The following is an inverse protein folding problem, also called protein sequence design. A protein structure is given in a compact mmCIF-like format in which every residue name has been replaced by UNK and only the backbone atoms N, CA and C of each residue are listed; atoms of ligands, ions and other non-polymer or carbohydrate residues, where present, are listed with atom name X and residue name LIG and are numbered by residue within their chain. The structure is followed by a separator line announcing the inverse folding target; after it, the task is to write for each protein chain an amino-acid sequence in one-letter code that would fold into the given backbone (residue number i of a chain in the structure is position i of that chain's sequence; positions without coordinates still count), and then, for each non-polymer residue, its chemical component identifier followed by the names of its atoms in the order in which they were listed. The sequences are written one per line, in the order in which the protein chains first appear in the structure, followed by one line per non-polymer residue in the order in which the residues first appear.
data_IF_615916788156
#
_entry.id   IF_615916788156
#
_cell.length_a   1.000
_cell.length_b   1.000
_cell.length_c   1.000
_cell.angle_alpha   90.00
_cell.angle_beta   90.00
_cell.angle_gamma   90.00
#
_symmetry.space_group_name_H-M   'P 1'
#
loop_
_entity.id
_entity.type
_entity.pdbx_description
1 polymer ?
#
# COMPACT_ATOMS: atom_id res chain seq x y z
N UNK A 1 -13.46 -4.62 -12.47
CA UNK A 1 -12.90 -3.34 -11.76
C UNK A 1 -11.74 -3.94 -11.10
N UNK A 2 -10.27 -3.65 -11.19
CA UNK A 2 -9.57 -4.37 -10.27
C UNK A 2 -8.67 -3.12 -9.61
N UNK A 3 -8.63 -2.91 -8.39
CA UNK A 3 -8.08 -2.33 -7.64
C UNK A 3 -6.81 -3.34 -6.64
N UNK A 4 -5.69 -2.75 -6.02
CA UNK A 4 -5.25 -3.11 -5.67
C UNK A 4 -4.72 -1.94 -4.17
N UNK A 5 -4.64 -2.47 -2.93
CA UNK A 5 -4.40 -1.60 -1.80
C UNK A 5 -2.62 -2.25 -1.14
N UNK A 6 -2.18 -1.01 -0.93
CA UNK A 6 -0.84 -1.22 -0.54
C UNK A 6 -0.50 -0.70 0.70
N UNK A 7 -0.33 -1.70 1.42
CA UNK A 7 -0.13 -0.74 3.12
C UNK A 7 1.32 -0.07 2.94
N UNK A 8 1.57 0.78 2.97
CA UNK A 8 2.77 1.78 3.38
C UNK A 8 2.95 2.00 4.65
N UNK A 9 3.89 1.04 5.31
CA UNK A 9 4.40 1.36 6.41
C UNK A 9 5.39 2.48 6.75
N UNK A 10 5.10 3.54 7.56
CA UNK A 10 5.40 5.08 7.69
C UNK A 10 6.78 4.44 8.03
N UNK A 11 8.14 5.46 7.46
CA UNK A 11 9.25 5.17 7.88
C UNK A 11 10.00 4.85 9.15
N UNK A 12 9.47 3.61 9.20
CA UNK A 12 11.04 3.59 10.87
C UNK A 12 12.62 2.87 10.09
N UNK A 13 13.11 3.12 10.62
CA UNK A 13 14.52 2.72 9.81
C UNK A 13 14.77 1.22 10.43
N UNK A 14 14.39 0.51 9.49
CA UNK A 14 14.41 -1.14 9.10
C UNK A 14 15.12 -1.13 7.73
N UNK A 15 16.27 -1.62 7.81
CA UNK A 15 17.14 -1.65 6.65
C UNK A 15 16.25 -2.57 5.30
N UNK A 16 15.28 -2.92 4.85
CA UNK A 16 14.95 -3.54 3.93
C UNK A 16 13.29 -2.65 3.73
N UNK A 17 12.74 -1.92 4.29
CA UNK A 17 11.71 -1.60 4.03
C UNK A 17 11.79 0.06 3.16
N UNK A 18 12.54 0.99 3.28
CA UNK A 18 13.10 2.17 2.90
C UNK A 18 13.62 1.28 1.53
N UNK A 19 14.07 0.42 1.07
CA UNK A 19 14.22 0.05 -0.48
C UNK A 19 13.24 -0.83 -1.12
N UNK A 20 12.18 -1.35 -0.37
CA UNK A 20 11.14 -1.75 -1.15
C UNK A 20 10.03 -0.49 -1.23
N UNK A 21 10.49 0.29 -0.35
CA UNK A 21 9.22 1.41 -0.68
C UNK A 21 9.86 2.51 -2.23
N UNK A 22 11.36 2.33 -2.08
CA UNK A 22 11.73 2.99 -2.96
C UNK A 22 11.21 2.54 -4.49
N UNK A 23 11.31 1.51 -4.89
CA UNK A 23 10.85 0.42 -5.57
C UNK A 23 9.67 0.89 -6.05
N UNK A 24 8.88 0.65 -4.52
CA UNK A 24 7.05 0.68 -5.24
C UNK A 24 6.91 2.61 -5.86
N UNK A 25 7.73 3.70 -5.19
CA UNK A 25 7.32 4.58 -5.40
C UNK A 25 7.50 4.82 -7.33
N UNK A 26 8.65 4.27 -7.67
CA UNK A 26 9.22 4.22 -9.35
C UNK A 26 7.94 3.76 -10.32
N UNK A 27 7.19 2.93 -9.80
CA UNK A 27 5.67 2.73 -10.55
C UNK A 27 4.24 3.13 -10.62
N UNK A 28 4.19 4.17 -9.31
CA UNK A 28 2.89 4.53 -8.75
C UNK A 28 2.66 5.09 -9.89
N UNK A 29 3.21 5.97 -10.58
CA UNK A 29 2.71 6.41 -11.90
C UNK A 29 2.74 5.62 -13.00
N UNK A 30 2.86 4.82 -13.66
CA UNK A 30 2.51 4.10 -14.07
C UNK A 30 1.73 3.07 -14.25
N UNK A 31 1.42 2.20 -12.84
CA UNK A 31 0.47 1.55 -12.54
C UNK A 31 -1.04 2.85 -12.04
N UNK A 32 -0.67 3.72 -11.78
CA UNK A 32 -2.30 4.99 -12.11
C UNK A 32 -2.68 4.76 -13.67
N UNK A 33 -1.43 5.38 -14.45
CA UNK A 33 -1.91 5.38 -15.92
C UNK A 33 -2.81 3.77 -16.41
N UNK A 34 -2.07 2.64 -15.75
CA UNK A 34 -2.67 1.85 -16.65
C UNK A 34 -4.42 1.35 -15.67
N UNK A 35 -4.73 2.54 -15.03
CA UNK A 35 -5.98 2.05 -14.22
C UNK A 35 -6.08 1.13 -12.70
N UNK A 36 -4.75 1.15 -12.39
CA UNK A 36 -4.58 0.92 -11.33
C UNK A 36 -5.41 1.46 -10.00
N UNK A 37 -6.14 1.22 -9.20
CA UNK A 37 -6.77 2.29 -8.23
C UNK A 37 -5.59 1.66 -6.91
N UNK A 38 -4.87 3.13 -6.48
CA UNK A 38 -3.86 2.87 -5.12
C UNK A 38 -4.60 3.08 -4.24
N UNK A 39 -4.17 2.53 -3.16
CA UNK A 39 -4.97 2.98 -1.76
C UNK A 39 -3.21 2.99 -1.03
N UNK A 40 -3.01 3.45 -0.24
CA UNK A 40 -1.92 3.52 0.80
C UNK A 40 -2.44 3.98 2.61
N UNK A 41 -2.14 2.77 3.17
CA UNK A 41 -2.49 2.58 4.51
C UNK A 41 -1.69 3.60 4.88
N UNK A 42 -2.42 4.39 5.89
CA UNK A 42 -1.23 5.56 7.14
C UNK A 42 -1.19 4.91 8.17
N UNK A 43 -0.25 4.50 9.08
CA UNK A 43 -0.16 4.04 10.26
C UNK A 43 -0.72 4.44 11.33
N UNK A 44 -0.90 6.17 11.28
CA UNK A 44 -1.48 7.29 12.12
C UNK A 44 -3.02 7.12 12.18
N UNK A 45 -3.58 6.50 10.82
CA UNK A 45 -4.57 6.70 10.44
C UNK A 45 -5.27 5.42 11.12
N UNK A 46 -4.74 4.08 11.31
CA UNK A 46 -4.90 2.85 11.39
C UNK A 46 -5.03 2.87 13.11
N UNK A 47 -4.74 3.49 13.93
CA UNK A 47 -4.21 3.51 14.88
C UNK A 47 -5.30 4.42 15.92
N UNK A 48 -6.20 5.10 15.01
CA UNK A 48 -7.18 6.52 15.15
C UNK A 48 -8.70 5.66 14.77
N UNK A 49 -8.42 4.19 13.81
CA UNK A 49 -9.71 3.96 12.95
C UNK A 49 -10.38 2.99 14.38
N UNK A 50 -11.86 3.35 13.87
CA UNK A 50 -12.73 2.86 15.60
C UNK A 50 -13.21 1.67 15.26
N UNK A 51 -13.57 1.23 13.98
CA UNK A 51 -14.10 -0.10 13.36
C UNK A 51 -13.51 -1.42 12.62
N UNK A 52 -11.60 -1.04 13.25
CA UNK A 52 -10.86 -1.82 12.34
C UNK A 52 -11.10 -3.12 13.72
N UNK A 53 -11.64 -2.99 14.58
CA UNK A 53 -11.65 -3.71 15.28
C UNK A 53 -10.07 -4.32 16.40
N UNK A 54 -9.94 -5.71 16.23
CA UNK A 54 -8.80 -5.93 16.51
C UNK A 54 -7.33 -5.53 15.95
N UNK A 55 -7.66 -5.42 14.47
CA UNK A 55 -6.70 -5.05 13.58
C UNK A 55 -6.27 -3.55 13.87
N UNK A 56 -7.17 -2.67 14.55
CA UNK A 56 -6.72 -1.35 15.21
C UNK A 56 -6.34 -1.31 16.07
N UNK A 57 -5.90 -2.26 17.22
CA UNK A 57 -5.18 -2.57 17.85
C UNK A 57 -4.26 -2.57 17.79
N UNK A 58 -3.66 -3.21 16.83
CA UNK A 58 -2.58 -4.07 16.61
C UNK A 58 -1.03 -2.58 16.40
N UNK A 59 -0.21 -2.95 17.66
CA UNK A 59 0.88 -1.97 17.62
C UNK A 59 1.93 -2.43 15.97
N UNK A 60 1.54 -3.72 15.66
CA UNK A 60 1.95 -4.45 14.77
C UNK A 60 1.97 -3.75 13.39
N UNK A 61 3.45 -3.94 12.37
CA UNK A 61 2.71 -3.94 11.59
C UNK A 61 2.05 -4.49 10.36
N UNK A 62 1.56 -3.78 9.04
CA UNK A 62 0.53 -4.14 8.75
C UNK A 62 1.75 -5.25 7.53
N UNK A 63 1.58 -6.35 7.51
CA UNK A 63 2.74 -7.04 6.98
C UNK A 63 2.02 -8.34 6.05
N UNK A 64 0.61 -7.57 5.93
CA UNK A 64 0.46 -9.03 5.12
C UNK A 64 0.08 -8.93 3.30
N UNK A 65 0.26 -10.05 2.39
CA UNK A 65 0.56 -10.21 1.14
C UNK A 65 -1.29 -11.18 0.86
N UNK A 66 -2.10 -10.73 0.42
CA UNK A 66 -3.35 -10.77 0.27
C UNK A 66 -3.61 -10.21 -1.37
N UNK A 67 -4.37 -11.47 -1.92
CA UNK A 67 -5.12 -10.53 -3.03
C UNK A 67 -6.33 -11.58 -3.43
N UNK A 68 -7.79 -11.01 -4.02
CA UNK A 68 -8.60 -11.55 -4.42
C UNK A 68 -8.69 -11.42 -5.76
N UNK A 69 -9.18 -12.71 -6.79
CA UNK A 69 -9.59 -12.14 -7.99
C UNK A 69 -10.88 -12.95 -8.01
N UNK A 70 -11.27 -12.19 -8.84
CA UNK A 70 -12.90 -12.48 -9.43
C UNK A 70 -13.57 -12.47 -8.31
N UNK A 71 -13.62 -11.76 -7.00
CA UNK A 71 -14.53 -12.69 -5.89
C UNK A 71 -14.48 -14.00 -5.84
N UNK A 72 -13.65 -15.08 -6.03
CA UNK A 72 -13.63 -16.38 -5.72
C UNK A 72 -12.27 -17.06 -5.41
N UNK A 73 -10.95 -16.44 -5.60
CA UNK A 73 -10.05 -16.70 -5.11
C UNK A 73 -9.33 -15.85 -4.53
N UNK A 74 -8.82 -16.27 -3.02
CA UNK A 74 -7.78 -15.79 -2.56
C UNK A 74 -6.12 -16.42 -2.74
N UNK A 75 -5.41 -15.68 -2.27
CA UNK A 75 -3.40 -15.77 -2.23
C UNK A 75 -3.81 -15.21 -0.58
N UNK A 76 -3.07 -15.94 0.01
CA UNK A 76 -2.59 -15.32 1.29
C UNK A 76 -1.00 -15.63 1.43
N UNK A 77 0.18 -15.42 1.16
CA UNK A 77 1.44 -15.76 1.20
C UNK A 77 2.37 -14.90 1.77
N UNK A 78 3.92 -14.97 1.29
CA UNK A 78 4.54 -14.23 2.01
C UNK A 78 5.21 -13.34 0.90
N UNK A 79 5.26 -13.46 -0.87
CA UNK A 79 5.18 -12.72 -1.60
C UNK A 79 5.34 -11.47 -1.43
N UNK A 80 5.83 -10.60 -1.65
CA UNK A 80 5.83 -8.92 -1.73
C UNK A 80 5.70 -9.05 -3.89
N UNK A 81 4.60 -8.47 -3.96
CA UNK A 81 4.98 -7.99 -5.27
C UNK A 81 6.26 -7.00 -6.08
N UNK A 82 7.62 -7.33 -5.85
CA UNK A 82 8.70 -6.65 -6.24
C UNK A 82 9.37 -8.19 -6.72
N UNK A 83 10.82 -7.33 -7.23
CA UNK A 83 11.67 -8.13 -8.33
C UNK A 83 12.74 -8.99 -7.33
N UNK A 84 12.50 -8.56 -6.28
CA UNK A 84 13.30 -9.87 -4.99
C UNK A 84 12.46 -10.53 -4.40
N UNK A 85 11.40 -10.72 -3.97
CA UNK A 85 10.53 -11.01 -4.21
C UNK A 85 10.38 -12.55 -4.99
N UNK A 86 10.43 -11.79 -6.11
CA UNK A 86 10.03 -12.87 -7.37
C UNK A 86 11.45 -13.93 -7.94
N UNK A 87 12.99 -12.96 -7.79
CA UNK A 87 13.61 -13.57 -7.82
C UNK A 87 15.00 -14.44 -7.02
N UNK A 88 14.73 -14.12 -5.83
CA UNK A 88 15.83 -14.36 -4.90
C UNK A 88 15.49 -15.03 -3.47
N UNK A 89 14.09 -14.29 -2.99
CA UNK A 89 13.29 -15.07 -1.89
C UNK A 89 12.57 -16.58 -2.27
N UNK A 90 12.51 -17.20 -0.94
CA UNK A 90 11.70 -18.59 -0.81
C UNK A 90 10.64 -17.82 -0.16
N UNK A 91 9.70 -17.75 -1.30
CA UNK A 91 8.07 -18.03 -0.76
C UNK A 91 7.03 -18.72 -0.90
N UNK A 92 6.08 -18.67 -0.05
CA UNK A 92 5.32 -19.33 0.65
C UNK A 92 4.09 -18.72 -0.03
N UNK A 93 3.31 -19.20 -0.50
CA UNK A 93 2.07 -18.61 -0.72
C UNK A 93 0.64 -20.18 -0.72
N UNK A 94 -1.21 -19.28 -0.64
CA UNK A 94 -1.99 -20.05 -0.44
C UNK A 94 -2.64 -19.74 -1.62
N UNK A 95 -3.32 -20.61 -2.84
CA UNK A 95 -4.50 -20.02 -3.24
C UNK A 95 -5.39 -20.46 -2.86
N UNK A 96 -6.58 -20.21 -2.77
CA UNK A 96 -8.01 -20.65 -1.72
C UNK A 96 -9.12 -20.23 -2.68
N UNK A 97 -9.86 -21.66 -3.23
CA UNK A 97 -10.99 -21.21 -3.72
C UNK A 97 -12.10 -20.66 -2.78
N UNK A 98 -12.30 -19.55 -2.25
CA UNK A 98 -13.69 -19.92 -1.78
C UNK A 98 -14.46 -18.19 -1.69
N UNK A 99 -15.38 -18.02 -2.40
CA UNK A 99 -15.96 -16.90 -2.60
C UNK A 99 -16.71 -16.11 -1.13
N UNK A 100 -16.45 -17.21 -0.25
CA UNK A 100 -17.10 -16.35 1.09
C UNK A 100 -15.37 -15.51 1.63
N UNK A 101 -14.69 -16.21 1.18
CA UNK A 101 -13.28 -15.86 2.26
C UNK A 101 -13.05 -14.81 1.43
N UNK A 102 -13.63 -14.52 -0.18
CA UNK A 102 -12.72 -13.25 -0.76
C UNK A 102 -13.96 -12.60 -0.49
N UNK A 103 -15.46 -12.18 -0.46
CA UNK A 103 -16.42 -11.36 -0.17
C UNK A 103 -15.36 -10.81 1.31
N UNK A 104 -15.08 -11.84 2.13
CA UNK A 104 -14.90 -11.28 3.62
C UNK A 104 -13.47 -9.96 3.62
N UNK A 105 -12.19 -10.80 2.86
CA UNK A 105 -10.97 -9.86 2.99
C UNK A 105 -11.41 -8.75 2.09
N UNK A 106 -12.51 -8.31 0.97
CA UNK A 106 -12.98 -7.68 0.05
C UNK A 106 -13.28 -6.70 1.20
N UNK A 107 -14.60 -6.87 1.74
CA UNK A 107 -14.98 -6.32 2.74
C UNK A 107 -13.46 -5.50 3.85
N UNK A 108 -13.09 -6.50 4.37
CA UNK A 108 -12.14 -5.97 5.17
C UNK A 108 -10.95 -4.85 4.40
N UNK A 109 -10.75 -4.89 3.06
CA UNK A 109 -10.03 -3.66 2.52
C UNK A 109 -10.65 -2.68 2.35
N UNK A 110 -12.31 -2.60 2.02
CA UNK A 110 -13.02 -1.37 1.97
C UNK A 110 -12.86 -1.10 2.95
N UNK A 111 -12.88 -1.85 4.65
CA UNK A 111 -13.00 -0.74 5.63
C UNK A 111 -11.62 -0.21 6.13
N UNK A 112 -10.43 -0.94 5.95
CA UNK A 112 -9.19 -0.50 5.76
C UNK A 112 -8.76 1.14 4.51
N UNK A 113 -9.50 0.87 3.92
CA UNK A 113 -9.80 2.31 2.63
C UNK A 113 -10.51 3.46 3.43
N UNK A 114 -11.55 2.89 3.92
CA UNK A 114 -12.11 3.72 4.31
C UNK A 114 -11.97 4.66 5.69
N UNK A 115 -11.12 3.94 6.59
CA UNK A 115 -11.08 4.65 7.59
C UNK A 115 -9.37 5.03 7.78
N UNK A 116 -8.64 4.01 7.17
CA UNK A 116 -7.05 4.49 7.42
C UNK A 116 -6.00 4.63 6.32
N UNK A 117 -6.62 4.76 4.67
CA UNK A 117 -6.19 5.09 3.75
C UNK A 117 -6.22 6.13 2.99
N UNK A 118 -5.71 6.57 2.45
CA UNK A 118 -5.72 7.65 1.64
C UNK A 118 -5.71 6.61 -0.25
N UNK A 119 -6.65 7.67 -1.00
CA UNK A 119 -6.34 7.17 -2.25
C UNK A 119 -5.45 7.73 -3.31
N UNK A 120 -4.45 7.53 -4.10
CA UNK A 120 -3.24 8.37 -4.86
C UNK A 120 -3.84 8.17 -6.14
N UNK A 121 -4.06 9.33 -6.81
CA UNK A 121 -4.37 9.67 -7.92
C UNK A 121 -3.19 10.58 -8.32
N UNK A 122 -3.26 10.69 -9.78
CA UNK A 122 -2.77 12.26 -10.29
C UNK A 122 -3.36 13.31 -10.64
N UNK A 123 -2.73 14.65 -9.89
CA UNK A 123 -3.18 15.66 -10.55
C UNK A 123 -4.06 15.75 -11.76
N UNK A 124 -4.57 16.85 -11.83
CA UNK A 124 -5.30 17.00 -13.20
C UNK A 124 -4.42 17.25 -14.12
N UNK A 125 -3.75 17.61 -14.13
CA UNK A 125 -2.95 18.30 -14.89
C UNK A 125 -1.41 16.55 -15.04
N UNK A 126 -1.81 15.94 -14.58
CA UNK A 126 -0.54 14.86 -14.32
C UNK A 126 0.94 15.19 -13.80
N UNK A 127 0.89 16.36 -13.25
CA UNK A 127 2.70 16.84 -13.29
C UNK A 127 2.80 16.24 -11.45
N UNK A 128 2.19 15.88 -10.93
CA UNK A 128 2.02 15.34 -9.33
C UNK A 128 1.23 13.84 -8.54
N UNK A 129 1.59 13.34 -7.76
CA UNK A 129 0.83 12.51 -6.93
C UNK A 129 0.02 13.47 -5.91
N UNK A 130 -1.47 13.59 -5.99
CA UNK A 130 -2.12 13.74 -4.67
C UNK A 130 -2.63 12.31 -3.80
N UNK A 131 -2.75 12.67 -2.27
CA UNK A 131 -3.29 11.30 -1.57
C UNK A 131 -4.73 12.06 -0.83
N UNK A 132 -5.58 11.46 -1.66
CA UNK A 132 -7.16 11.63 -1.41
C UNK A 132 -7.71 10.92 -0.35
N UNK A 133 -8.37 11.68 0.63
CA UNK A 133 -9.35 10.56 1.90
C UNK A 133 -10.54 11.66 2.06
N UNK A 134 -11.97 11.00 1.79
CA UNK A 134 -12.70 11.59 2.55
C UNK A 134 -12.89 11.69 3.92
N UNK A 135 -13.37 12.30 4.72
CA UNK A 135 -13.74 12.42 6.24
C UNK A 135 -15.11 13.23 6.18
N UNK A 136 -15.39 12.59 7.75
CA UNK A 136 -16.83 13.51 8.13
C UNK A 136 -16.86 15.05 8.22
N UNK A 137 -15.36 15.24 8.25
CA UNK A 137 -15.23 16.76 8.32
C UNK A 137 -15.12 17.62 7.04
N UNK A 138 -15.09 16.80 6.00
CA UNK A 138 -14.51 16.67 4.53
C UNK A 138 -13.57 16.30 3.71
N UNK A 139 -13.55 16.53 2.59
CA UNK A 139 -11.84 15.48 1.59
C UNK A 139 -10.47 16.40 1.79
N UNK A 140 -9.92 15.55 2.49
CA UNK A 140 -8.37 16.41 2.87
C UNK A 140 -7.51 15.46 1.39
N UNK A 141 -6.86 16.19 1.00
CA UNK A 141 -6.17 16.25 -0.31
C UNK A 141 -4.57 16.96 0.42
N UNK A 142 -3.84 15.24 0.00
CA UNK A 142 -2.23 16.05 0.70
C UNK A 142 -1.49 16.04 -1.00
N UNK A 143 -0.65 16.73 -0.94
CA UNK A 143 0.20 16.99 -2.13
C UNK A 143 1.61 16.34 -1.90
N UNK A 144 2.27 15.76 -0.61
CA UNK A 144 2.87 15.11 0.06
C UNK A 144 2.77 13.86 0.71
N UNK A 145 3.05 13.07 0.62
CA UNK A 145 3.23 11.50 1.13
C UNK A 145 3.15 11.62 2.44
N UNK A 146 1.76 11.17 3.09
CA UNK A 146 1.90 11.07 4.35
C UNK A 146 2.83 10.61 5.40
N UNK A 147 2.81 11.27 6.72
CA UNK A 147 3.26 10.38 7.42
C UNK A 147 5.15 10.53 7.35
N UNK A 148 5.45 11.26 6.18
CA UNK A 148 6.99 10.93 5.24
C UNK A 148 7.13 12.60 6.40
N UNK A 149 8.38 12.21 6.57
CA UNK A 149 9.31 13.44 6.82
C UNK A 149 9.85 14.02 5.58
N UNK A 150 10.22 14.88 5.79
CA UNK A 150 11.00 15.86 4.51
C UNK A 150 12.44 15.50 4.25
N UNK A 151 13.03 15.07 5.34
CA UNK A 151 14.80 14.32 5.59
C UNK A 151 14.37 12.97 4.70
N UNK A 152 13.42 12.27 4.95
CA UNK A 152 13.04 11.26 4.02
C UNK A 152 12.95 10.87 2.41
N UNK A 153 12.43 12.26 2.61
CA UNK A 153 12.01 12.16 0.92
C UNK A 153 12.82 12.76 0.40
N UNK A 154 13.53 14.01 0.72
CA UNK A 154 15.14 14.26 0.27
C UNK A 154 15.70 12.50 0.31
N UNK A 155 15.88 11.72 0.96
CA UNK A 155 16.75 10.47 0.99
C UNK A 155 16.62 9.66 -0.02
N UNK A 156 15.06 9.56 0.00
CA UNK A 156 14.61 8.88 -0.56
C UNK A 156 14.54 9.69 -2.41
N UNK A 157 14.42 10.56 -2.60
CA UNK A 157 14.45 11.00 -4.08
C UNK A 157 15.99 11.01 -4.75
N UNK A 158 17.12 11.38 -3.67
CA UNK A 158 18.71 11.05 -3.58
C UNK A 158 19.35 9.89 -4.50
N UNK A 159 18.51 8.72 -3.27
CA UNK A 159 19.08 7.45 -3.51
C UNK A 159 18.33 6.87 -4.41
N UNK A 160 16.84 6.62 -4.19
CA UNK A 160 15.86 6.08 -5.50
C UNK A 160 16.06 5.63 -6.45
N UNK A 161 16.50 6.78 -7.51
CA UNK A 161 17.47 6.09 -8.40
C UNK A 161 18.44 5.80 -8.91
N UNK A 162 19.42 5.42 -7.83
CA UNK A 162 20.33 4.87 -7.45
C UNK A 162 20.37 3.08 -6.89
N UNK A 163 19.30 2.93 -6.52
CA UNK A 163 18.96 1.14 -6.23
C UNK A 163 18.58 0.72 -7.43
N UNK A 164 19.53 -0.30 -7.90
CA UNK A 164 19.66 -1.44 -8.43
C UNK A 164 18.13 -1.93 -8.33
N UNK A 165 17.40 -2.70 -9.57
CA UNK A 165 16.24 -2.88 -9.50
C UNK A 165 16.25 -4.18 -8.91
N UNK A 166 17.45 -5.30 -8.66
CA UNK A 166 17.84 -6.64 -8.12
C UNK A 166 17.66 -6.11 -6.55
N UNK A 167 17.97 -5.05 -6.43
CA UNK A 167 18.32 -4.58 -5.16
C UNK A 167 16.65 -4.47 -3.93
N UNK A 168 15.40 -3.81 -5.03
CA UNK A 168 14.55 -3.76 -4.44
C UNK A 168 12.97 -4.57 -4.35
#
# INVERSE_FOLDING_TARGET
SSWATKTVDGPRPSTDEPLAHAGYRRYRQEMLDLGVQLYEIVPSQVAQAKNLGPFGRSTGRFHAKAAAVDGKVIFIGSLNFDPRSEKHNTELGLLIRSPELAAQLMKMAELVQAEAAYRVRLSEDKSRLEWHRSTPEGDVVLTEEPDSTWWQRLWLNLIGPLVPEDAL
#
